data_IF_483965904866
#
_entry.id   IF_483965904866
#
_cell.length_a   1.000
_cell.length_b   1.000
_cell.length_c   1.000
_cell.angle_alpha   90.00
_cell.angle_beta   90.00
_cell.angle_gamma   90.00
#
_symmetry.space_group_name_H-M   'P 1'
#
loop_
_entity.id
_entity.type
_entity.pdbx_description
1 polymer ?
#
# COMPACT_ATOMS: atom_id res chain seq x y z
N UNK A 1 12.24 -3.12 -21.79
CA UNK A 1 12.51 -3.04 -19.74
C UNK A 1 13.54 -2.87 -19.44
N UNK A 2 13.74 -2.07 -18.22
CA UNK A 2 15.15 -2.10 -17.94
C UNK A 2 15.03 -2.16 -16.51
N UNK A 3 16.60 -3.22 -15.81
CA UNK A 3 16.94 -3.16 -14.53
C UNK A 3 17.67 -2.66 -13.32
N UNK A 4 17.81 -1.91 -12.86
CA UNK A 4 18.35 -0.57 -11.80
C UNK A 4 18.78 -1.81 -10.23
N UNK A 5 19.40 -0.93 -9.96
CA UNK A 5 20.26 -0.90 -8.92
C UNK A 5 21.38 -2.51 -8.73
N UNK A 6 20.54 -3.39 -7.40
CA UNK A 6 21.86 -4.07 -7.30
C UNK A 6 21.80 -5.68 -7.98
N UNK A 7 21.75 -5.69 -9.38
CA UNK A 7 22.10 -6.88 -10.45
C UNK A 7 23.24 -6.45 -10.88
N UNK A 8 24.05 -7.74 -11.39
CA UNK A 8 25.72 -7.95 -11.85
C UNK A 8 25.78 -7.00 -12.88
N UNK A 9 24.57 -7.16 -14.28
CA UNK A 9 24.87 -5.95 -14.90
C UNK A 9 23.29 -5.22 -14.85
N UNK A 10 22.94 -4.40 -14.36
CA UNK A 10 22.16 -3.23 -14.81
C UNK A 10 22.33 -2.51 -15.90
N UNK A 11 20.84 -2.38 -16.82
CA UNK A 11 20.66 -1.66 -17.95
C UNK A 11 19.49 -2.04 -18.87
N UNK A 12 19.21 -1.58 -20.01
CA UNK A 12 18.21 -1.97 -20.95
C UNK A 12 17.93 -3.18 -21.53
N UNK A 13 16.86 -4.06 -21.63
CA UNK A 13 17.12 -5.71 -22.13
C UNK A 13 15.52 -5.44 -23.04
N UNK A 14 16.13 -6.31 -23.71
CA UNK A 14 14.76 -6.69 -24.80
C UNK A 14 14.51 -7.92 -24.50
N UNK A 15 12.79 -7.96 -23.99
CA UNK A 15 12.15 -9.37 -23.80
C UNK A 15 12.32 -10.45 -24.95
N UNK A 16 13.31 -11.42 -24.65
CA UNK A 16 13.00 -12.38 -25.35
C UNK A 16 12.05 -13.15 -26.36
N UNK A 17 10.34 -12.97 -25.45
CA UNK A 17 9.18 -13.47 -25.77
C UNK A 17 8.39 -13.08 -24.60
N UNK A 18 7.02 -13.00 -25.22
CA UNK A 18 6.50 -12.56 -24.27
C UNK A 18 5.70 -13.33 -22.69
N UNK A 19 6.60 -14.43 -22.75
CA UNK A 19 6.11 -15.16 -21.38
C UNK A 19 7.52 -15.66 -21.05
N UNK A 20 8.30 -14.33 -21.29
CA UNK A 20 9.82 -13.94 -19.91
C UNK A 20 9.21 -13.70 -18.43
N UNK A 21 9.83 -14.46 -17.61
CA UNK A 21 9.45 -14.37 -16.10
C UNK A 21 10.60 -13.27 -15.81
N UNK A 22 10.08 -12.92 -14.34
CA UNK A 22 11.04 -12.31 -13.61
C UNK A 22 12.21 -13.04 -13.72
N UNK A 23 12.58 -14.27 -13.16
CA UNK A 23 14.02 -15.11 -12.70
C UNK A 23 14.32 -15.18 -13.76
N UNK A 24 13.83 -15.13 -14.94
CA UNK A 24 14.79 -15.57 -16.71
C UNK A 24 15.52 -14.01 -17.01
N UNK A 25 14.65 -12.95 -16.65
CA UNK A 25 15.33 -11.53 -17.24
C UNK A 25 16.87 -11.63 -15.73
N UNK A 26 16.22 -11.94 -14.53
CA UNK A 26 17.36 -11.73 -13.49
C UNK A 26 18.84 -12.23 -13.75
N UNK A 27 18.40 -13.85 -14.29
CA UNK A 27 19.46 -14.40 -14.58
C UNK A 27 20.58 -13.99 -15.92
N UNK A 28 19.98 -13.50 -16.60
CA UNK A 28 20.46 -12.66 -18.21
C UNK A 28 21.01 -11.39 -17.51
N UNK A 29 20.52 -10.64 -16.39
CA UNK A 29 21.56 -9.54 -15.92
C UNK A 29 23.12 -10.27 -14.68
N UNK A 30 22.62 -11.62 -14.76
CA UNK A 30 24.19 -12.13 -14.00
C UNK A 30 23.62 -12.26 -12.52
N UNK A 31 22.13 -12.53 -12.22
CA UNK A 31 21.76 -12.56 -11.20
C UNK A 31 22.34 -11.26 -10.11
N UNK A 32 21.84 -11.69 -8.73
CA UNK A 32 21.73 -10.54 -7.50
C UNK A 32 23.19 -10.79 -7.38
N UNK A 33 23.24 -9.32 -6.83
CA UNK A 33 24.81 -8.70 -6.12
C UNK A 33 24.62 -9.18 -4.56
N UNK A 34 25.51 -9.24 -3.88
CA UNK A 34 25.56 -10.32 -2.69
C UNK A 34 25.23 -9.11 -1.86
N UNK A 35 25.25 -7.71 -2.01
CA UNK A 35 24.61 -6.35 -1.29
C UNK A 35 23.29 -6.51 -1.88
N UNK A 36 22.25 -7.03 -2.86
CA UNK A 36 21.17 -7.14 -2.84
C UNK A 36 19.83 -7.17 -1.93
N UNK A 37 19.26 -6.73 -1.90
CA UNK A 37 17.69 -6.87 -1.21
C UNK A 37 16.75 -7.01 -1.82
N UNK A 38 16.84 -8.38 -2.44
CA UNK A 38 15.68 -9.14 -3.06
C UNK A 38 14.10 -9.36 -2.57
N UNK A 39 14.12 -9.03 -0.93
CA UNK A 39 13.13 -8.31 -0.85
C UNK A 39 12.28 -7.41 -0.57
N UNK A 40 13.68 -6.49 -1.14
CA UNK A 40 12.58 -4.96 -1.21
C UNK A 40 12.80 -4.81 -3.08
N UNK A 41 12.51 -5.88 -3.39
CA UNK A 41 12.61 -5.27 -5.13
C UNK A 41 10.97 -5.01 -5.27
N UNK A 42 11.24 -4.28 -6.20
CA UNK A 42 9.71 -3.34 -6.73
C UNK A 42 9.57 -3.36 -8.39
N UNK A 43 9.05 -3.96 -9.03
CA UNK A 43 8.90 -3.69 -10.44
C UNK A 43 7.76 -2.93 -10.84
N UNK A 44 7.91 -1.77 -11.38
CA UNK A 44 7.16 -0.35 -11.79
C UNK A 44 6.59 -1.12 -13.48
N UNK A 45 5.25 -1.12 -12.99
CA UNK A 45 5.06 -1.23 -15.47
C UNK A 45 3.72 0.26 -15.15
N UNK A 46 3.94 -0.12 -16.32
CA UNK A 46 3.52 1.18 -17.14
C UNK A 46 1.95 0.59 -17.38
N UNK A 47 0.87 1.14 -16.51
CA UNK A 47 -0.49 0.86 -16.91
C UNK A 47 -1.01 1.78 -17.78
N UNK A 48 -0.96 1.92 -19.46
CA UNK A 48 -2.30 2.56 -19.84
C UNK A 48 -3.06 2.37 -19.52
N UNK A 49 -3.75 3.07 -18.66
CA UNK A 49 -5.36 3.23 -18.57
C UNK A 49 -5.82 3.87 -19.94
N UNK A 50 -6.84 3.07 -21.05
CA UNK A 50 -7.81 3.37 -22.00
C UNK A 50 -8.51 4.51 -21.68
N UNK A 51 -8.19 5.84 -21.56
CA UNK A 51 -9.12 6.98 -21.01
C UNK A 51 -10.28 6.79 -22.22
N UNK A 52 -10.90 6.71 -22.19
CA UNK A 52 -12.32 6.39 -22.92
C UNK A 52 -12.62 7.93 -23.12
N UNK A 53 -13.74 8.32 -24.10
CA UNK A 53 -14.43 9.78 -24.58
C UNK A 53 -14.96 9.98 -23.11
N UNK A 54 -15.79 8.64 -22.42
CA UNK A 54 -16.04 8.94 -21.09
C UNK A 54 -16.10 9.41 -20.09
N UNK A 55 -14.69 8.71 -19.62
CA UNK A 55 -13.88 9.07 -18.87
C UNK A 55 -13.15 10.21 -18.95
N UNK A 56 -12.58 11.35 -19.96
CA UNK A 56 -12.29 12.73 -19.82
C UNK A 56 -13.37 13.60 -19.92
N UNK A 57 -14.64 13.33 -19.99
CA UNK A 57 -15.83 13.89 -19.28
C UNK A 57 -15.70 14.12 -17.42
N UNK A 58 -15.90 12.49 -17.30
CA UNK A 58 -15.45 12.58 -15.56
C UNK A 58 -14.58 12.75 -15.00
N UNK A 59 -13.51 13.14 -15.27
CA UNK A 59 -11.66 13.45 -14.98
C UNK A 59 -12.28 15.28 -15.08
N UNK A 60 -13.05 15.85 -15.61
CA UNK A 60 -13.59 17.17 -16.33
C UNK A 60 -13.93 17.58 -15.06
N UNK A 61 -15.17 16.91 -14.89
CA UNK A 61 -16.40 17.53 -14.13
C UNK A 61 -15.04 16.60 -12.49
N UNK A 62 -14.76 15.87 -12.19
CA UNK A 62 -13.58 16.15 -10.71
C UNK A 62 -12.73 16.90 -10.62
N UNK A 63 -11.87 17.40 -11.37
CA UNK A 63 -11.43 18.36 -11.63
C UNK A 63 -12.30 19.97 -11.04
N UNK A 64 -13.21 20.21 -11.70
CA UNK A 64 -14.13 21.63 -11.33
C UNK A 64 -14.61 20.94 -9.93
N UNK A 65 -14.52 20.25 -9.02
CA UNK A 65 -15.56 19.70 -7.75
C UNK A 65 -14.55 20.27 -7.38
N UNK A 66 -12.85 19.76 -7.25
CA UNK A 66 -11.91 19.83 -6.73
C UNK A 66 -11.29 21.42 -6.66
N UNK A 67 -11.61 22.15 -7.88
CA UNK A 67 -11.20 23.61 -8.22
C UNK A 67 -12.46 24.25 -7.18
N UNK A 68 -14.13 24.25 -7.08
CA UNK A 68 -14.51 24.56 -6.07
C UNK A 68 -14.74 24.72 -4.88
N UNK A 69 -14.26 23.43 -4.43
CA UNK A 69 -13.86 23.55 -2.71
C UNK A 69 -12.58 23.83 -2.33
N UNK A 70 -11.72 23.86 -3.20
CA UNK A 70 -10.03 24.75 -2.49
C UNK A 70 -10.10 25.91 -2.93
N UNK A 71 -11.32 27.36 -3.23
CA UNK A 71 -10.86 28.54 -3.51
C UNK A 71 -9.70 28.46 -4.44
N UNK A 72 -8.63 27.81 -5.43
CA UNK A 72 -7.87 28.33 -5.95
C UNK A 72 -8.25 28.47 -7.71
N UNK A 73 -7.91 29.78 -7.78
CA UNK A 73 -8.57 30.00 -9.33
C UNK A 73 -7.46 29.31 -10.40
N UNK A 74 -7.59 27.89 -10.52
CA UNK A 74 -6.75 26.96 -11.68
C UNK A 74 -7.47 27.57 -13.09
N UNK A 75 -6.86 28.35 -13.69
CA UNK A 75 -7.29 28.79 -15.17
C UNK A 75 -8.31 27.50 -15.80
N UNK A 76 -9.28 27.60 -16.57
CA UNK A 76 -9.73 26.94 -17.25
C UNK A 76 -9.42 26.38 -18.13
N UNK A 77 -9.00 25.05 -18.59
CA UNK A 77 -8.36 24.64 -19.74
C UNK A 77 -9.35 24.31 -21.11
N UNK A 78 -9.36 25.12 -21.42
CA UNK A 78 -10.20 25.30 -22.59
C UNK A 78 -9.45 25.20 -24.10
N UNK A 79 -9.42 24.29 -24.68
CA UNK A 79 -8.56 23.90 -25.70
C UNK A 79 -7.70 22.72 -25.26
N UNK A 80 -8.24 21.03 -25.29
CA UNK A 80 -7.54 20.33 -26.04
C UNK A 80 -5.37 20.45 -25.45
N UNK A 81 -5.18 20.41 -24.21
CA UNK A 81 -3.92 20.20 -24.28
C UNK A 81 -3.58 18.63 -23.55
N UNK A 82 -3.32 18.14 -24.90
CA UNK A 82 -2.75 16.46 -25.10
C UNK A 82 -1.88 16.04 -23.74
N UNK A 83 -0.96 17.30 -23.45
CA UNK A 83 -0.22 16.44 -22.39
C UNK A 83 -0.84 16.23 -21.05
N UNK A 84 -1.92 16.85 -20.83
CA UNK A 84 -2.52 16.30 -19.44
C UNK A 84 -2.79 15.14 -19.33
N UNK A 85 -3.28 14.51 -20.73
CA UNK A 85 -4.56 13.50 -20.68
C UNK A 85 -2.84 12.23 -20.99
N UNK A 86 -1.94 13.00 -21.48
CA UNK A 86 -1.01 12.27 -21.71
C UNK A 86 0.30 11.53 -20.37
N UNK A 87 -0.06 12.93 -19.40
CA UNK A 87 0.65 12.71 -18.02
C UNK A 87 -0.49 11.91 -17.51
N UNK A 88 -1.54 11.77 -17.58
CA UNK A 88 -2.80 11.04 -17.03
C UNK A 88 -2.89 9.09 -17.39
N UNK A 89 -2.36 8.99 -18.62
CA UNK A 89 -2.53 7.83 -19.16
C UNK A 89 -0.90 6.66 -18.85
N UNK A 90 0.11 8.02 -18.59
CA UNK A 90 0.98 6.74 -17.90
C UNK A 90 0.91 6.79 -16.85
N UNK A 91 0.21 6.09 -15.94
CA UNK A 91 0.62 6.33 -14.31
C UNK A 91 1.82 4.76 -14.31
N UNK A 92 3.00 5.24 -13.77
CA UNK A 92 3.61 4.32 -13.24
C UNK A 92 3.18 3.68 -12.05
N UNK A 93 2.47 2.54 -11.43
CA UNK A 93 2.42 1.64 -10.76
C UNK A 93 3.52 1.17 -10.13
N UNK A 94 3.97 1.13 -8.50
CA UNK A 94 4.36 -0.03 -8.14
C UNK A 94 3.75 -1.10 -8.11
N UNK A 95 4.22 -2.01 -8.07
CA UNK A 95 3.73 -3.62 -8.02
C UNK A 95 4.76 -3.82 -7.35
N UNK A 96 3.91 -4.76 -6.12
CA UNK A 96 4.92 -5.49 -5.21
C UNK A 96 5.34 -6.42 -5.56
N UNK A 97 6.44 -6.95 -5.42
CA UNK A 97 6.98 -8.06 -5.85
C UNK A 97 7.75 -9.04 -4.88
N UNK A 98 7.68 -10.23 -5.08
CA UNK A 98 8.80 -11.14 -4.38
C UNK A 98 9.77 -11.79 -4.85
N UNK A 99 10.53 -11.51 -5.40
CA UNK A 99 12.01 -11.29 -6.02
C UNK A 99 12.49 -13.12 -5.45
N UNK A 100 12.97 -12.75 -3.84
CA UNK A 100 13.31 -13.58 -3.80
C UNK A 100 12.50 -14.90 -3.99
N UNK A 101 10.97 -15.37 -3.46
CA UNK A 101 10.12 -16.54 -3.72
C UNK A 101 10.55 -16.92 -5.30
N UNK A 102 10.12 -15.61 -6.75
CA UNK A 102 10.25 -16.07 -7.92
C UNK A 102 12.17 -16.99 -8.05
N UNK A 103 12.97 -16.50 -7.67
CA UNK A 103 14.10 -16.82 -7.92
C UNK A 103 14.31 -18.73 -7.52
N UNK A 104 14.00 -18.21 -6.38
CA UNK A 104 14.07 -19.94 -5.59
C UNK A 104 12.85 -21.27 -6.56
N UNK A 105 11.80 -20.43 -6.47
CA UNK A 105 10.69 -21.10 -6.99
C UNK A 105 10.14 -20.76 -8.07
N UNK A 106 11.30 -20.75 -9.49
CA UNK A 106 10.79 -20.77 -11.05
C UNK A 106 9.66 -21.18 -11.60
N UNK A 107 8.52 -20.33 -12.09
CA UNK A 107 7.39 -20.54 -12.54
C UNK A 107 6.19 -20.89 -11.83
N UNK A 108 6.91 -20.33 -10.29
CA UNK A 108 5.62 -20.02 -9.17
C UNK A 108 5.05 -18.79 -9.75
N UNK A 109 3.71 -18.12 -8.63
CA UNK A 109 2.68 -17.45 -8.54
C UNK A 109 3.66 -16.16 -8.41
N UNK A 110 4.64 -16.22 -7.39
CA UNK A 110 5.25 -14.98 -7.66
C UNK A 110 6.57 -14.49 -8.99
N UNK A 111 7.08 -15.69 -9.66
CA UNK A 111 7.88 -15.37 -10.77
C UNK A 111 6.81 -14.90 -11.56
N UNK A 112 6.33 -13.18 -11.59
CA UNK A 112 5.34 -13.09 -12.59
C UNK A 112 6.19 -12.60 -13.88
N UNK A 113 5.03 -12.92 -15.07
CA UNK A 113 5.25 -12.68 -16.31
C UNK A 113 5.59 -10.59 -16.30
N UNK A 114 6.83 -10.47 -17.71
CA UNK A 114 7.23 -9.67 -17.94
C UNK A 114 6.67 -8.52 -18.92
N UNK A 115 6.49 -7.52 -18.83
CA UNK A 115 6.18 -6.64 -20.27
C UNK A 115 6.81 -5.46 -20.81
N UNK A 116 6.70 -4.93 -21.98
CA UNK A 116 7.62 -3.84 -22.86
C UNK A 116 7.05 -2.88 -21.80
N UNK A 117 8.43 -2.14 -21.14
CA UNK A 117 8.37 -0.96 -20.59
C UNK A 117 8.35 -1.06 -19.31
N UNK A 118 8.46 -2.13 -18.57
CA UNK A 118 8.78 -2.63 -17.06
C UNK A 118 9.86 -2.28 -16.61
N UNK A 119 10.58 -1.69 -15.46
CA UNK A 119 11.19 -1.37 -14.54
C UNK A 119 11.34 -2.10 -13.34
N UNK A 120 12.70 -2.84 -13.50
CA UNK A 120 13.00 -3.69 -12.10
C UNK A 120 13.27 -3.06 -10.94
N UNK A 121 13.48 -2.35 -9.86
CA UNK A 121 14.08 -2.15 -8.93
C UNK A 121 14.42 -2.80 -7.64
N UNK A 122 15.76 -2.96 -8.07
CA UNK A 122 16.59 -4.03 -6.96
C UNK A 122 17.24 -2.75 -6.00
N UNK A 123 16.69 -2.73 -4.45
CA UNK A 123 17.47 -1.72 -3.93
C UNK A 123 19.01 -2.18 -2.90
N UNK A 124 19.54 -1.69 -2.41
CA UNK A 124 20.61 -2.57 -1.65
C UNK A 124 20.31 -2.92 0.05
N UNK A 125 20.63 -3.68 0.32
CA UNK A 125 20.25 -4.38 1.82
C UNK A 125 20.23 -3.49 2.79
N UNK A 126 19.48 -3.29 3.45
CA UNK A 126 18.98 -2.10 4.29
C UNK A 126 18.75 -3.29 6.27
N UNK A 127 20.31 -2.76 6.70
CA UNK A 127 20.19 -3.49 8.26
C UNK A 127 19.27 -2.93 9.24
N UNK A 128 18.21 -1.60 9.04
CA UNK A 128 17.51 -0.96 9.96
C UNK A 128 16.17 -1.39 9.40
N UNK A 129 15.26 -1.00 10.58
CA UNK A 129 13.92 -0.95 10.45
C UNK A 129 13.53 0.91 11.01
N UNK A 130 12.33 1.37 10.87
CA UNK A 130 11.78 2.22 10.99
C UNK A 130 10.85 2.16 11.78
N UNK A 131 10.47 3.63 12.10
CA UNK A 131 9.35 3.73 13.10
C UNK A 131 8.57 4.98 13.41
N UNK A 132 7.42 5.32 13.04
CA UNK A 132 6.79 6.52 12.52
C UNK A 132 5.77 6.26 13.57
N UNK A 133 4.93 7.98 13.44
CA UNK A 133 3.57 8.18 13.82
C UNK A 133 3.43 8.13 15.51
N UNK A 134 2.72 7.72 16.30
CA UNK A 134 1.92 7.91 17.42
C UNK A 134 3.23 6.78 18.35
N UNK A 135 4.21 6.89 18.46
CA UNK A 135 5.28 6.34 19.00
C UNK A 135 5.95 7.72 19.94
N UNK A 136 6.40 7.27 20.97
CA UNK A 136 7.21 8.57 21.86
C UNK A 136 8.60 8.73 21.28
N UNK A 137 9.52 8.62 20.58
CA UNK A 137 10.41 8.44 19.93
C UNK A 137 10.97 7.87 18.83
N UNK A 138 9.87 8.46 17.05
CA UNK A 138 10.73 7.88 16.62
C UNK A 138 11.96 7.59 16.09
N UNK A 139 12.85 6.61 15.73
CA UNK A 139 13.44 6.64 15.07
C UNK A 139 14.00 5.52 13.94
N UNK A 140 15.37 5.18 13.64
CA UNK A 140 15.78 3.83 13.26
C UNK A 140 16.42 3.09 14.40
N UNK A 141 15.96 1.85 13.89
CA UNK A 141 16.56 0.41 14.99
C UNK A 141 17.16 -0.48 14.45
N UNK A 142 18.40 -0.86 14.45
CA UNK A 142 18.90 -2.02 13.82
C UNK A 142 18.55 -3.03 13.86
N UNK A 143 18.19 -3.85 12.73
CA UNK A 143 17.06 -5.13 12.76
C UNK A 143 18.33 -6.14 13.41
N UNK A 144 17.51 -7.18 14.07
CA UNK A 144 18.22 -8.38 14.33
C UNK A 144 16.88 -9.28 13.97
N UNK A 145 17.50 -10.73 13.80
CA UNK A 145 16.50 -11.74 13.17
C UNK A 145 15.78 -11.47 14.61
N UNK A 146 14.36 -12.18 14.24
CA UNK A 146 13.84 -12.69 15.54
C UNK A 146 13.01 -11.18 15.90
N UNK A 147 13.50 -9.63 15.82
CA UNK A 147 13.01 -8.57 16.46
C UNK A 147 11.62 -8.60 16.06
N UNK A 148 10.82 -8.24 17.46
CA UNK A 148 9.47 -8.59 17.19
C UNK A 148 8.73 -6.94 17.18
N UNK A 149 7.86 -7.12 16.45
CA UNK A 149 6.99 -5.29 16.46
C UNK A 149 6.64 -4.89 17.85
N UNK A 150 6.84 -5.47 18.90
CA UNK A 150 6.84 -4.77 20.56
C UNK A 150 8.13 -4.25 20.80
N UNK A 151 9.29 -4.94 20.57
CA UNK A 151 10.32 -4.93 20.63
C UNK A 151 11.11 -3.57 20.37
N UNK A 152 10.46 -2.93 18.83
CA UNK A 152 11.16 -2.46 17.74
C UNK A 152 10.18 -0.98 18.58
N UNK A 153 8.80 -1.10 18.39
CA UNK A 153 7.71 -0.19 19.40
C UNK A 153 8.74 0.18 21.06
N UNK A 154 8.74 -0.68 21.36
CA UNK A 154 9.27 -0.54 23.17
C UNK A 154 11.13 0.30 22.36
N UNK A 155 11.79 0.11 21.90
CA UNK A 155 13.09 0.59 21.49
C UNK A 155 12.87 2.01 21.13
N UNK A 156 11.71 2.43 20.54
CA UNK A 156 10.64 4.00 20.27
C UNK A 156 10.51 4.63 21.08
N UNK A 157 10.92 3.94 23.02
CA UNK A 157 10.05 4.51 24.29
C UNK A 157 9.03 4.25 23.80
N UNK A 158 7.98 3.17 23.13
CA UNK A 158 6.91 2.63 23.41
C UNK A 158 5.46 3.73 22.93
N UNK A 159 4.25 3.19 22.93
CA UNK A 159 3.25 4.10 21.95
C UNK A 159 3.01 5.24 23.04
N UNK A 160 2.80 6.24 22.13
CA UNK A 160 2.56 7.50 22.30
C UNK A 160 1.05 7.24 23.64
N UNK A 161 0.60 8.39 23.84
CA UNK A 161 -0.61 8.56 24.82
C UNK A 161 -2.02 8.30 23.52
N UNK A 162 -1.84 8.94 22.67
CA UNK A 162 -2.86 8.94 21.59
C UNK A 162 -2.79 7.70 20.76
N UNK A 163 -1.75 7.02 21.05
CA UNK A 163 -1.74 5.93 19.56
C UNK A 163 -2.90 4.63 19.36
N UNK A 164 -3.23 4.45 18.08
CA UNK A 164 -3.87 3.34 17.89
C UNK A 164 -3.39 2.11 17.80
N UNK A 165 -3.04 1.44 18.72
CA UNK A 165 -2.45 0.18 18.61
C UNK A 165 -3.20 -0.63 17.89
N UNK A 166 -4.13 -0.45 17.68
CA UNK A 166 -5.27 -1.84 16.83
C UNK A 166 -5.10 -1.74 15.35
N UNK A 167 -4.72 -0.53 14.98
CA UNK A 167 -4.23 -0.39 13.53
C UNK A 167 -3.35 0.23 12.99
N UNK A 168 -2.25 -0.05 14.02
CA UNK A 168 -0.78 -0.15 13.81
C UNK A 168 -0.70 -1.59 12.26
N UNK A 169 0.35 -0.84 11.64
CA UNK A 169 0.66 -1.74 10.53
C UNK A 169 2.23 -1.46 9.93
N UNK A 170 2.80 -2.69 9.35
CA UNK A 170 4.24 -2.57 8.88
C UNK A 170 4.29 -2.56 7.59
N UNK A 171 4.67 -1.67 6.88
CA UNK A 171 5.05 -1.73 5.51
C UNK A 171 6.06 -2.30 5.24
N UNK A 172 6.66 -3.28 4.21
CA UNK A 172 7.74 -3.88 3.85
C UNK A 172 8.47 -2.93 3.07
N UNK A 173 10.04 -3.05 2.59
CA UNK A 173 10.86 -2.79 1.43
C UNK A 173 9.87 -2.67 0.02
N UNK A 174 9.74 -3.58 -0.04
CA UNK A 174 8.87 -3.57 -1.55
C UNK A 174 7.24 -3.24 -1.71
N UNK A 175 6.94 -2.41 -0.76
CA UNK A 175 5.74 -1.96 -0.17
C UNK A 175 4.26 -2.35 -0.29
N UNK A 176 4.57 -4.16 0.68
CA UNK A 176 3.70 -4.53 1.05
C UNK A 176 3.12 -3.81 1.74
N UNK A 177 1.77 -3.86 2.68
CA UNK A 177 1.47 -3.74 3.57
C UNK A 177 0.65 -4.77 4.54
N UNK A 178 0.72 -5.06 5.73
CA UNK A 178 0.76 -5.91 6.98
C UNK A 178 -0.30 -5.19 8.27
N UNK A 179 -1.36 -5.05 8.28
CA UNK A 179 -1.83 -4.88 9.42
C UNK A 179 -1.80 -5.65 10.67
N UNK A 180 -2.04 -4.79 11.79
CA UNK A 180 -2.01 -5.75 13.27
C UNK A 180 -3.89 -6.63 12.79
N UNK A 181 -3.84 -7.86 13.44
CA UNK A 181 -4.84 -8.68 13.54
C UNK A 181 -5.44 -8.47 14.83
N UNK A 182 -6.52 -8.49 15.19
CA UNK A 182 -7.48 -8.40 16.67
C UNK A 182 -8.36 -9.71 16.21
N UNK A 183 -8.21 -10.76 17.12
CA UNK A 183 -8.44 -11.66 17.28
C UNK A 183 -9.26 -11.47 18.78
N UNK A 184 -10.42 -11.62 19.32
CA UNK A 184 -11.01 -11.36 20.41
C UNK A 184 -10.44 -10.48 21.62
N UNK A 185 -9.17 -11.18 22.11
CA UNK A 185 -8.47 -10.24 23.58
C UNK A 185 -6.93 -10.93 22.48
N UNK A 186 -6.64 -11.18 21.86
CA UNK A 186 -5.63 -11.06 21.40
C UNK A 186 -4.74 -10.22 20.19
N UNK A 187 -3.95 -9.62 20.06
CA UNK A 187 -2.88 -9.27 19.15
C UNK A 187 -1.76 -10.05 18.35
N UNK A 188 -2.27 -10.15 17.45
CA UNK A 188 -0.86 -10.89 16.40
C UNK A 188 -0.24 -9.53 15.85
N UNK A 189 0.43 -8.75 15.99
CA UNK A 189 1.14 -8.11 14.50
C UNK A 189 2.24 -8.49 13.60
N UNK A 190 2.35 -8.22 12.98
CA UNK A 190 3.31 -8.54 11.63
C UNK A 190 4.73 -8.90 12.35
N UNK A 191 5.38 -9.67 11.50
CA UNK A 191 6.17 -9.73 11.48
C UNK A 191 7.33 -8.76 11.42
N UNK A 192 8.52 -8.49 11.79
CA UNK A 192 9.55 -7.61 11.26
C UNK A 192 10.35 -8.31 10.37
N UNK A 193 10.59 -7.57 8.96
CA UNK A 193 12.01 -8.07 8.05
C UNK A 193 12.84 -6.66 8.09
N UNK A 194 13.89 -6.80 7.46
CA UNK A 194 15.16 -5.96 7.33
C UNK A 194 14.27 -4.79 5.98
N UNK A 195 14.30 -3.25 6.49
CA UNK A 195 13.84 -2.40 5.51
C UNK A 195 12.50 -2.26 5.92
N UNK A 196 12.06 -2.57 6.93
CA UNK A 196 10.48 -2.74 7.21
C UNK A 196 10.21 -1.19 8.02
N UNK A 197 9.06 -0.56 8.14
CA UNK A 197 8.74 0.63 8.23
C UNK A 197 7.57 0.31 9.26
N UNK A 198 7.62 0.73 10.23
CA UNK A 198 5.93 0.47 11.67
C UNK A 198 5.89 1.82 11.39
N UNK A 199 4.28 1.64 10.82
CA UNK A 199 3.46 2.58 11.47
C UNK A 199 2.19 2.56 12.67
N UNK A 200 2.75 3.46 13.55
CA UNK A 200 1.56 3.78 14.49
C UNK A 200 0.50 4.84 14.15
N UNK A 201 -0.79 4.85 13.80
CA UNK A 201 -1.33 5.82 13.90
C UNK A 201 -2.01 6.54 14.97
N UNK A 202 -2.69 8.01 15.08
CA UNK A 202 -3.51 8.45 16.24
C UNK A 202 -4.52 7.40 15.98
N UNK A 203 -5.33 7.57 17.33
CA UNK A 203 -6.46 7.07 17.55
C UNK A 203 -7.24 8.27 16.81
N UNK A 204 -7.94 7.86 15.94
CA UNK A 204 -9.29 8.99 15.54
C UNK A 204 -9.93 9.23 17.13
N UNK A 205 -10.24 10.73 17.51
CA UNK A 205 -11.25 11.03 18.50
C UNK A 205 -12.52 10.54 18.00
N UNK A 206 -12.91 9.11 18.15
CA UNK A 206 -14.45 8.59 18.04
C UNK A 206 -15.33 10.21 18.88
N UNK A 207 -15.74 11.22 17.62
CA UNK A 207 -16.87 11.83 18.02
C UNK A 207 -17.63 10.85 19.49
N UNK A 208 -17.61 11.18 20.46
CA UNK A 208 -18.40 10.60 21.37
C UNK A 208 -20.03 11.14 20.39
N UNK A 209 -21.19 10.36 20.25
CA UNK A 209 -22.44 10.58 19.69
C UNK A 209 -22.80 11.41 20.95
N UNK A 210 -23.53 12.43 20.59
CA UNK A 210 -24.13 13.37 21.17
C UNK A 210 -25.42 12.94 22.54
N UNK A 211 -25.39 12.97 22.99
CA UNK A 211 -26.72 12.46 24.15
C UNK A 211 -28.21 12.13 23.39
N UNK A 212 -28.29 13.35 22.35
CA UNK A 212 -29.25 12.97 21.01
C UNK A 212 -29.12 12.51 20.36
N UNK A 213 -27.75 12.18 19.29
CA UNK A 213 -27.60 11.03 18.17
C UNK A 213 -27.35 9.74 19.16
N UNK A 214 -27.48 9.68 20.66
CA UNK A 214 -27.63 8.40 20.87
C UNK A 214 -29.14 7.90 21.41
N UNK A 215 -29.72 8.97 21.63
CA UNK A 215 -31.31 8.71 21.99
C UNK A 215 -32.06 8.39 20.34
N UNK A 216 -31.41 8.93 19.87
CA UNK A 216 -32.40 8.76 17.99
C UNK A 216 -31.75 7.30 17.46
N UNK A 217 -30.57 6.66 17.89
CA UNK A 217 -30.16 5.50 17.96
C UNK A 217 -30.67 4.35 18.21
N UNK A 218 -31.22 4.52 20.11
CA UNK A 218 -31.60 3.40 20.47
C UNK A 218 -33.49 3.82 20.05
N UNK A 219 -33.78 4.68 20.06
CA UNK A 219 -35.33 5.05 19.49
C UNK A 219 -36.07 4.23 18.33
N UNK A 220 -34.55 4.72 17.35
CA UNK A 220 -34.80 3.74 16.11
C UNK A 220 -35.05 2.05 16.12
N UNK A 221 -33.63 1.68 16.89
CA UNK A 221 -33.62 0.27 17.04
C UNK A 221 -35.37 -0.40 18.24
N UNK A 222 -35.68 0.31 18.86
CA UNK A 222 -37.14 -0.16 19.59
C UNK A 222 -38.25 0.11 18.70
N UNK A 223 -38.08 0.74 17.54
CA UNK A 223 -39.16 1.04 16.65
C UNK A 223 -39.30 -0.19 15.89
N UNK A 224 -37.99 -0.66 15.26
CA UNK A 224 -37.84 -1.60 14.73
C UNK A 224 -38.30 -3.10 15.29
N UNK A 225 -37.97 -2.96 16.38
CA UNK A 225 -38.26 -4.31 17.48
C UNK A 225 -39.80 -4.39 17.55
N UNK A 226 -40.86 -3.07 17.77
CA UNK A 226 -42.28 -2.65 17.84
C UNK A 226 -42.55 -3.44 16.52
N UNK A 227 -42.03 -3.03 15.18
CA UNK A 227 -42.78 -3.31 13.92
C UNK A 227 -42.66 -4.98 14.06
N UNK A 228 -41.35 -5.32 13.84
CA UNK A 228 -41.53 -7.00 14.02
C UNK A 228 -42.03 -7.27 14.78
N UNK A 229 -42.69 -6.99 16.15
CA UNK A 229 -43.46 -7.69 16.94
C UNK A 229 -45.22 -8.19 16.25
N UNK A 230 -45.25 -6.71 15.63
CA UNK A 230 -46.56 -6.15 15.16
C UNK A 230 -46.90 -7.46 13.58
N UNK A 231 -45.54 -7.04 13.02
CA UNK A 231 -45.40 -8.41 11.52
C UNK A 231 -45.82 -9.86 12.23
N UNK A 232 -45.37 -10.18 13.44
CA UNK A 232 -45.15 -11.96 13.37
C UNK A 232 -46.62 -11.93 14.29
N UNK A 233 -47.44 -10.94 15.15
CA UNK A 233 -48.25 -10.80 15.09
C UNK A 233 -49.83 -10.71 15.00
N UNK A 234 -49.59 -10.36 13.33
CA UNK A 234 -50.73 -10.31 12.11
C UNK A 234 -50.51 -11.37 11.50
N UNK A 235 -49.29 -12.23 11.04
CA UNK A 235 -48.78 -13.13 10.57
C UNK A 235 -49.47 -14.85 11.19
N UNK A 236 -50.05 -14.52 12.12
CA UNK A 236 -50.38 -15.63 12.90
C UNK A 236 -52.21 -15.63 12.79
#
# INVERSE_FOLDING_TARGET
>A
MSIEGEVLYPGTYTLSGKNERLSDIINRAGGLKSSAFAEGAVLIRNTYVGVTSSDASLVGSKARLINQQSGRNIVPVDGGDSTILKNLSAQQKPVSIRLADALNQKGSAADVFLEEGDIIKIPKSIQTIQTFGMVNLPKQIVYREGLSFKEAVRASGGFAVNASRRHSYVVYANGEIRTTRNFLFFRSYPSLKTGSEIYVPSRSDKKKLSTGEAVAVVSGLTSFLGLLVVLINTAR
#
